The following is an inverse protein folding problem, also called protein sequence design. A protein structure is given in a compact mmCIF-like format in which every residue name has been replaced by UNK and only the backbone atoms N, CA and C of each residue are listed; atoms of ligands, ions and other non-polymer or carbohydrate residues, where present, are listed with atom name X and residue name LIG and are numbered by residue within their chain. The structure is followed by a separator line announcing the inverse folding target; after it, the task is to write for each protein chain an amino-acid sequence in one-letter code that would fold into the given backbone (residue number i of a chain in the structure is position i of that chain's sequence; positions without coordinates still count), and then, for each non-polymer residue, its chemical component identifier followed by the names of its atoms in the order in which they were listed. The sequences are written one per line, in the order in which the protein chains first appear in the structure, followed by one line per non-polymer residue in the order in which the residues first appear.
data_IF_335903163747
#
_entry.id   IF_335903163747
#
_cell.length_a   1.000
_cell.length_b   1.000
_cell.length_c   1.000
_cell.angle_alpha   90.00
_cell.angle_beta   90.00
_cell.angle_gamma   90.00
#
_symmetry.space_group_name_H-M   'P 1'
#
loop_
_entity.id
_entity.type
_entity.pdbx_description
1 polymer ?
#
# COMPACT_ATOMS: atom_id res chain seq x y z
N UNK A 1 20.58 4.79 2.67
CA UNK A 1 19.98 5.27 4.08
C UNK A 1 18.54 4.54 4.50
N UNK A 2 17.95 4.07 5.96
CA UNK A 2 16.96 3.87 5.89
C UNK A 2 16.66 4.83 6.94
N UNK A 3 15.24 5.43 6.54
CA UNK A 3 14.94 6.84 7.63
C UNK A 3 13.58 6.00 8.75
N UNK A 4 13.71 6.38 9.72
CA UNK A 4 12.37 6.33 10.13
C UNK A 4 11.57 7.67 10.43
N UNK A 5 10.51 7.51 10.29
CA UNK A 5 9.56 8.80 10.35
C UNK A 5 8.34 8.66 10.85
N UNK A 6 8.15 9.42 11.61
CA UNK A 6 7.08 9.43 12.49
C UNK A 6 5.43 10.07 11.52
N UNK A 7 5.26 8.62 11.51
CA UNK A 7 3.40 8.99 10.12
C UNK A 7 2.13 9.16 11.49
N UNK A 8 1.13 9.32 10.30
CA UNK A 8 -0.26 9.81 10.78
C UNK A 8 -0.63 8.03 10.49
N UNK A 9 -1.47 7.47 11.53
CA UNK A 9 -2.83 6.29 11.17
C UNK A 9 -3.47 7.28 10.62
N UNK A 10 -3.97 5.85 9.64
CA UNK A 10 -4.66 5.84 8.98
C UNK A 10 -6.47 5.79 9.21
N UNK A 11 -5.98 5.28 10.60
CA UNK A 11 -7.62 4.45 11.16
C UNK A 11 -8.22 5.24 12.05
N UNK A 12 -6.91 6.59 12.72
CA UNK A 12 -7.38 7.09 13.93
C UNK A 12 -6.68 8.50 13.64
N UNK A 13 -6.32 8.72 12.47
CA UNK A 13 -5.84 10.25 12.54
C UNK A 13 -4.94 10.76 13.11
N UNK A 14 -4.59 10.21 14.41
CA UNK A 14 -3.41 10.23 15.17
C UNK A 14 -2.08 10.11 14.92
N UNK A 15 -1.08 10.72 15.25
CA UNK A 15 0.34 10.61 15.13
C UNK A 15 0.62 9.58 16.16
N UNK A 16 1.84 8.75 15.42
CA UNK A 16 2.30 8.04 16.44
C UNK A 16 2.30 6.79 15.43
N UNK A 17 2.62 6.19 14.73
CA UNK A 17 3.14 5.25 13.68
C UNK A 17 4.51 5.62 13.28
N UNK A 18 5.45 4.62 13.95
CA UNK A 18 6.43 4.32 13.05
C UNK A 18 6.79 3.97 11.65
N UNK A 19 7.28 4.51 10.62
CA UNK A 19 7.50 3.96 9.23
C UNK A 19 8.86 3.89 9.09
N UNK A 20 9.18 2.96 8.69
CA UNK A 20 10.40 2.79 7.99
C UNK A 20 10.34 3.28 6.43
N UNK A 21 11.37 3.99 6.03
CA UNK A 21 11.19 4.60 4.50
C UNK A 21 12.26 3.93 3.71
N UNK A 22 11.88 3.11 2.79
CA UNK A 22 12.85 2.86 1.67
C UNK A 22 13.47 3.15 0.24
N UNK A 23 14.21 3.93 0.10
CA UNK A 23 14.39 4.75 -1.13
C UNK A 23 14.80 4.01 -2.21
N UNK A 24 14.22 4.31 -3.30
CA UNK A 24 14.13 3.78 -5.10
C UNK A 24 15.17 3.44 -4.99
N UNK A 25 16.14 2.45 -5.26
CA UNK A 25 17.37 1.64 -5.57
C UNK A 25 17.50 1.06 -6.73
N UNK A 26 18.46 1.33 -7.54
CA UNK A 26 18.79 0.31 -8.51
C UNK A 26 19.70 -1.04 -8.28
N UNK A 27 18.93 -2.14 -8.41
CA UNK A 27 19.21 -3.31 -8.30
C UNK A 27 20.03 -3.87 -9.28
N UNK A 28 20.89 -4.97 -9.67
CA UNK A 28 21.56 -5.75 -10.52
C UNK A 28 21.17 -7.01 -10.08
N UNK A 29 20.31 -7.43 -11.47
CA UNK A 29 19.92 -9.24 -11.38
C UNK A 29 21.05 -9.56 -12.42
N UNK A 30 21.32 -10.36 -12.17
CA UNK A 30 22.88 -11.23 -13.25
C UNK A 30 22.01 -12.55 -13.37
N UNK A 31 21.86 -13.12 -14.64
CA UNK A 31 21.37 -14.60 -14.31
C UNK A 31 22.85 -15.73 -14.34
N UNK A 32 22.63 -16.51 -13.78
CA UNK A 32 23.65 -17.57 -13.74
C UNK A 32 24.15 -18.63 -14.76
N UNK A 33 23.59 -18.62 -15.68
CA UNK A 33 23.19 -19.37 -16.67
C UNK A 33 24.98 -19.34 -17.44
N UNK A 34 25.58 -20.32 -17.62
CA UNK A 34 27.05 -20.89 -18.39
C UNK A 34 27.38 -20.05 -19.79
N UNK A 35 26.00 -20.42 -20.55
CA UNK A 35 25.99 -19.92 -22.19
C UNK A 35 26.22 -17.90 -22.70
N UNK A 36 25.19 -17.62 -21.18
CA UNK A 36 24.52 -15.98 -21.76
C UNK A 36 24.57 -15.48 -20.50
N UNK A 37 25.14 -15.04 -19.59
CA UNK A 37 25.35 -14.12 -18.20
C UNK A 37 24.62 -13.05 -18.35
N UNK A 38 23.56 -12.72 -18.30
CA UNK A 38 22.72 -11.50 -18.91
C UNK A 38 22.61 -10.53 -17.09
N UNK A 39 23.46 -9.32 -17.38
CA UNK A 39 23.33 -8.29 -15.87
C UNK A 39 21.42 -7.34 -16.50
N UNK A 40 20.85 -7.71 -15.78
CA UNK A 40 19.63 -6.94 -15.41
C UNK A 40 19.58 -6.01 -14.93
N UNK A 41 19.63 -4.06 -15.03
CA UNK A 41 19.33 -3.09 -14.14
C UNK A 41 17.46 -2.79 -13.85
N UNK A 42 17.63 -2.76 -12.90
CA UNK A 42 16.04 -2.30 -12.62
C UNK A 42 16.15 -1.78 -11.19
N UNK A 43 15.12 -0.75 -11.24
CA UNK A 43 14.69 0.22 -9.91
C UNK A 43 13.75 -0.35 -9.36
N UNK A 44 14.20 -0.31 -7.89
CA UNK A 44 13.48 -0.87 -7.00
C UNK A 44 12.14 0.21 -6.84
N UNK A 45 10.31 -0.01 -7.11
CA UNK A 45 9.60 0.93 -6.16
C UNK A 45 10.03 1.04 -4.98
N UNK A 46 9.90 2.45 -4.97
CA UNK A 46 9.53 3.32 -3.25
C UNK A 46 8.83 2.24 -2.22
N UNK A 47 9.27 1.78 -0.92
CA UNK A 47 8.60 1.10 0.25
C UNK A 47 8.62 1.79 1.11
N UNK A 48 7.03 1.55 1.82
CA UNK A 48 7.33 2.30 3.03
C UNK A 48 6.64 1.06 4.03
N UNK A 49 7.71 0.49 5.48
CA UNK A 49 7.19 -0.79 5.92
C UNK A 49 6.97 0.23 7.32
N UNK A 50 5.47 -0.72 8.02
CA UNK A 50 5.11 0.10 9.58
C UNK A 50 6.25 -0.74 10.35
N UNK A 51 6.62 -0.58 11.14
CA UNK A 51 7.31 -1.31 12.45
C UNK A 51 6.75 -1.39 13.76
N UNK A 52 5.45 -0.57 14.08
CA UNK A 52 5.11 -0.39 15.31
C UNK A 52 3.09 -0.69 15.16
N UNK A 53 2.68 -1.16 16.04
CA UNK A 53 1.61 -1.21 16.05
C UNK A 53 1.04 0.50 16.63
N UNK A 54 -0.70 0.63 16.16
CA UNK A 54 -0.94 1.49 16.40
C UNK A 54 -1.31 2.03 18.01
N UNK A 55 -0.85 2.60 18.84
CA UNK A 55 -1.60 2.89 20.49
C UNK A 55 -2.36 3.32 21.03
N UNK A 56 -2.74 3.86 19.82
CA UNK A 56 -4.17 4.55 20.10
C UNK A 56 -5.45 3.79 19.44
N UNK A 57 -5.12 3.08 18.30
CA UNK A 57 -6.48 1.91 18.22
C UNK A 57 -6.40 0.97 18.13
N UNK A 58 -5.11 0.40 19.08
CA UNK A 58 -4.73 -1.00 19.25
C UNK A 58 -4.61 -2.28 17.86
N UNK A 59 -4.32 -1.25 16.03
CA UNK A 59 -4.20 -1.66 15.16
C UNK A 59 -2.98 -2.46 14.36
N UNK A 60 -2.43 -3.70 14.77
CA UNK A 60 -1.69 -4.22 14.09
C UNK A 60 -0.97 -3.48 12.99
N UNK A 61 0.24 -3.81 13.18
CA UNK A 61 1.46 -3.16 11.95
C UNK A 61 0.86 -3.48 10.61
N UNK A 62 1.09 -4.61 10.59
CA UNK A 62 0.33 -5.21 9.81
C UNK A 62 -1.10 -4.94 8.50
N UNK A 63 -2.08 -4.38 9.59
CA UNK A 63 -3.22 -3.79 8.92
C UNK A 63 -3.10 -2.26 8.18
N UNK A 64 -1.89 -1.84 9.52
CA UNK A 64 -1.83 -0.61 9.20
C UNK A 64 -0.90 -0.51 7.23
N UNK A 65 -0.09 -1.14 7.84
CA UNK A 65 0.27 -1.50 6.22
C UNK A 65 -0.28 -1.94 5.10
N UNK A 66 -1.12 -2.46 5.76
CA UNK A 66 -1.98 -2.83 4.26
C UNK A 66 -2.80 -1.73 4.29
N UNK A 67 -3.45 -1.01 4.93
CA UNK A 67 -4.44 0.07 4.93
C UNK A 67 -3.06 1.13 3.89
N UNK A 68 -2.16 1.76 4.64
CA UNK A 68 -1.38 2.34 3.60
C UNK A 68 -0.93 2.08 2.25
N UNK A 69 -0.83 0.55 2.05
CA UNK A 69 -0.58 0.30 0.42
C UNK A 69 -1.85 0.22 -0.57
N UNK A 70 -2.98 0.32 0.79
CA UNK A 70 -4.07 0.00 -0.01
C UNK A 70 -5.23 1.20 -0.06
N UNK A 71 -4.61 2.10 0.75
CA UNK A 71 -4.70 3.89 1.05
C UNK A 71 -4.95 4.77 -0.41
N UNK A 72 -5.34 4.20 -1.82
CA UNK A 72 -5.55 4.50 -2.72
C UNK A 72 -7.05 4.46 -3.03
N UNK A 73 -7.86 3.96 -1.66
CA UNK A 73 -9.47 4.33 -1.80
C UNK A 73 -10.14 4.84 -0.28
N UNK A 74 -10.31 6.03 0.09
CA UNK A 74 -11.47 6.12 0.38
C UNK A 74 -12.23 5.29 0.33
N UNK A 75 -12.99 4.89 1.52
CA UNK A 75 -14.10 3.89 1.09
C UNK A 75 -15.58 5.16 1.13
N UNK A 76 -15.17 6.00 1.42
CA UNK A 76 -16.46 7.16 1.59
C UNK A 76 -16.06 7.78 0.43
N UNK A 77 -14.99 7.72 -0.47
CA UNK A 77 -14.95 8.28 -1.88
C UNK A 77 -15.22 7.06 -2.79
N UNK A 78 -14.87 6.10 -2.30
CA UNK A 78 -15.40 5.10 -3.65
C UNK A 78 -16.97 4.80 -3.21
N UNK A 79 -17.72 5.33 -2.38
CA UNK A 79 -19.04 4.75 -2.36
C UNK A 79 -19.51 6.10 -3.16
N UNK A 80 -19.00 7.31 -3.21
CA UNK A 80 -19.35 8.85 -3.76
C UNK A 80 -19.37 8.60 -5.30
N UNK A 81 -17.94 7.73 -5.87
CA UNK A 81 -18.04 7.39 -7.17
C UNK A 81 -18.29 6.73 -7.41
N UNK A 82 -19.05 5.45 -6.75
CA UNK A 82 -20.22 4.48 -6.86
C UNK A 82 -21.69 5.33 -7.08
N UNK A 83 -22.18 6.34 -6.40
CA UNK A 83 -22.97 6.77 -6.23
C UNK A 83 -23.13 7.61 -7.72
N UNK A 84 -22.05 8.63 -8.21
CA UNK A 84 -22.02 9.40 -9.11
C UNK A 84 -21.95 8.23 -10.81
N UNK A 85 -21.34 7.25 -10.81
CA UNK A 85 -21.43 6.04 -11.65
C UNK A 85 -23.15 5.30 -11.97
N UNK A 86 -24.03 5.28 -10.50
CA UNK A 86 -24.97 4.62 -10.75
C UNK A 86 -25.79 5.83 -11.31
N UNK A 87 -26.03 6.99 -10.81
CA UNK A 87 -26.77 8.02 -11.42
C UNK A 87 -26.64 8.58 -12.86
N UNK A 88 -25.26 8.15 -13.87
CA UNK A 88 -24.44 7.93 -14.94
C UNK A 88 -25.10 6.80 -15.95
N UNK A 89 -25.96 5.83 -14.96
CA UNK A 89 -26.34 4.71 -15.34
C UNK A 89 -24.92 4.12 -16.01
N UNK A 90 -24.06 4.03 -15.94
CA UNK A 90 -22.89 3.13 -16.54
C UNK A 90 -22.71 1.85 -15.46
N UNK A 91 -23.24 2.15 -14.38
CA UNK A 91 -22.94 0.47 -13.76
C UNK A 91 -24.66 -0.27 -13.71
N UNK A 92 -25.18 -0.79 -14.35
CA UNK A 92 -26.42 -2.18 -13.78
C UNK A 92 -25.67 -3.36 -13.30
N UNK A 93 -26.22 -3.27 -11.78
CA UNK A 93 -25.25 -3.88 -10.55
C UNK A 93 -25.21 -5.22 -10.97
N UNK A 94 -23.81 -6.25 -10.34
CA UNK A 94 -23.97 -7.37 -9.64
C UNK A 94 -22.87 -7.60 -8.59
N UNK A 95 -23.85 -6.96 -7.64
CA UNK A 95 -22.89 -7.11 -5.95
C UNK A 95 -22.91 -8.99 -5.77
N UNK A 96 -21.89 -9.42 -6.02
CA UNK A 96 -22.03 -10.90 -5.42
C UNK A 96 -20.79 -10.79 -4.08
N UNK A 97 -21.21 -10.06 -2.99
CA UNK A 97 -20.13 -9.95 -1.98
C UNK A 97 -20.78 -11.43 -1.33
N UNK A 98 -19.86 -12.81 -1.86
CA UNK A 98 -20.00 -13.54 -1.37
C UNK A 98 -19.01 -13.61 0.25
N UNK A 99 -19.90 -13.56 1.09
CA UNK A 99 -18.82 -13.32 2.29
C UNK A 99 -18.79 -15.23 2.54
N UNK A 100 -17.77 -15.57 2.80
CA UNK A 100 -18.03 -16.79 3.58
C UNK A 100 -16.33 -16.97 4.19
#
# INVERSE_FOLDING_TARGET
MVEAIIGKCPFCNKEGITLTYYPPILKSKTSRTSSNSKTVFYKTKEKYEVSSDCPNCGKKAKEIQKALNECKKDPEKEKEILKRLEDQGLIKGEIKTKIR
#
